data_IF_253120684577
#
_entry.id   IF_253120684577
#
_cell.length_a   1.000
_cell.length_b   1.000
_cell.length_c   1.000
_cell.angle_alpha   90.00
_cell.angle_beta   90.00
_cell.angle_gamma   90.00
#
_symmetry.space_group_name_H-M   'P 1'
#
loop_
_entity.id
_entity.type
_entity.pdbx_description
1 polymer ?
#
# COMPACT_ATOMS: atom_id res chain seq x y z
N UNK A 1 18.96 1.27 17.56
CA UNK A 1 18.57 2.44 17.94
C UNK A 1 17.39 1.82 18.27
N UNK A 2 16.27 2.41 19.32
CA UNK A 2 15.74 2.95 19.34
C UNK A 2 14.57 3.39 18.69
N UNK A 3 13.30 2.86 18.09
CA UNK A 3 12.49 3.58 17.38
C UNK A 3 10.98 3.59 17.56
N UNK A 4 10.62 4.96 18.02
CA UNK A 4 9.04 4.65 18.36
C UNK A 4 8.23 4.75 17.04
N UNK A 5 7.40 4.40 16.86
CA UNK A 5 6.43 3.54 15.56
C UNK A 5 5.37 4.60 16.01
N UNK A 6 4.84 5.51 15.10
CA UNK A 6 3.20 6.07 15.25
C UNK A 6 2.26 5.57 13.83
N UNK A 7 1.68 4.92 13.78
CA UNK A 7 0.76 4.59 12.91
C UNK A 7 -0.78 4.72 13.38
N UNK A 8 -1.77 4.98 12.17
CA UNK A 8 -3.44 5.21 12.29
C UNK A 8 -3.77 3.22 11.80
N UNK A 9 -2.56 3.36 10.97
CA UNK A 9 -3.31 1.89 10.26
C UNK A 9 -2.46 0.79 11.04
N UNK A 10 -2.94 -0.49 11.98
CA UNK A 10 -2.34 -1.21 12.13
C UNK A 10 -2.91 -2.67 12.72
N UNK A 11 -2.67 -3.95 11.88
CA UNK A 11 -3.89 -4.85 11.93
C UNK A 11 -4.21 -5.25 13.36
N UNK A 12 -5.74 -5.72 13.88
CA UNK A 12 -5.78 -6.23 15.00
C UNK A 12 -6.79 -7.33 14.90
N UNK A 13 -7.47 -7.83 15.91
CA UNK A 13 -7.89 -9.20 15.83
C UNK A 13 -9.26 -9.08 15.33
N UNK A 14 -9.74 -8.00 14.77
CA UNK A 14 -10.93 -7.50 13.79
C UNK A 14 -10.77 -7.42 12.57
N UNK A 15 -9.20 -6.64 12.24
CA UNK A 15 -8.88 -6.36 10.93
C UNK A 15 -7.53 -6.45 10.72
N UNK A 16 -7.07 -7.70 10.65
CA UNK A 16 -6.11 -8.44 10.52
C UNK A 16 -5.47 -7.91 8.74
N UNK A 17 -6.03 -7.32 7.97
CA UNK A 17 -5.66 -6.97 6.95
C UNK A 17 -5.12 -5.38 6.72
N UNK A 18 -5.87 -4.39 8.07
CA UNK A 18 -5.65 -2.96 8.06
C UNK A 18 -3.83 -2.84 8.78
N UNK A 19 -3.27 -2.24 7.60
CA UNK A 19 -2.01 -1.74 7.78
C UNK A 19 -0.77 -3.00 8.06
N UNK A 20 -1.36 -3.88 7.55
CA UNK A 20 -0.35 -4.99 7.67
C UNK A 20 1.40 -4.69 6.67
N UNK A 21 0.98 -3.77 6.08
CA UNK A 21 2.44 -3.74 5.35
C UNK A 21 3.29 -3.04 6.06
N UNK A 22 2.73 -2.04 7.48
CA UNK A 22 3.26 -0.74 8.58
C UNK A 22 3.89 -1.94 9.58
N UNK A 23 3.14 -2.86 9.63
CA UNK A 23 3.53 -4.24 11.22
C UNK A 23 4.58 -4.56 9.86
N UNK A 24 5.16 -5.37 8.53
CA UNK A 24 5.42 -5.76 8.11
C UNK A 24 7.03 -4.87 8.09
N UNK A 25 7.17 -3.84 7.79
CA UNK A 25 8.46 -3.19 7.79
C UNK A 25 9.21 -2.75 9.25
N UNK A 26 7.68 -3.04 10.23
CA UNK A 26 8.16 -2.90 11.81
C UNK A 26 8.97 -4.25 12.27
N UNK A 27 8.49 -5.66 12.00
CA UNK A 27 9.02 -6.74 11.69
C UNK A 27 10.55 -6.50 11.18
N UNK A 28 10.49 -6.34 9.87
CA UNK A 28 11.99 -6.25 9.45
C UNK A 28 12.71 -5.04 9.87
N UNK A 29 12.24 -4.22 10.82
CA UNK A 29 13.23 -3.42 10.62
C UNK A 29 13.87 -4.17 12.62
N UNK A 30 12.75 -4.76 13.36
CA UNK A 30 13.29 -5.54 14.02
C UNK A 30 14.36 -6.50 14.30
N UNK A 31 14.00 -7.45 13.01
CA UNK A 31 14.68 -8.05 12.16
C UNK A 31 16.35 -8.02 12.42
N UNK A 32 16.28 -6.27 12.06
CA UNK A 32 17.62 -5.62 11.86
C UNK A 32 18.60 -5.07 12.91
N UNK A 33 17.97 -5.79 14.07
CA UNK A 33 18.68 -5.13 15.65
C UNK A 33 17.68 -4.34 16.06
N UNK A 34 16.48 -3.12 15.63
CA UNK A 34 16.14 -1.86 16.26
C UNK A 34 15.24 -2.54 17.00
N UNK A 35 15.37 -1.96 18.34
CA UNK A 35 14.69 -1.79 19.59
C UNK A 35 13.39 -0.88 18.62
N UNK A 36 11.87 -1.89 18.73
CA UNK A 36 10.60 -0.60 17.86
C UNK A 36 9.77 -0.67 19.70
N UNK A 37 9.18 0.42 19.91
CA UNK A 37 7.69 0.81 21.12
C UNK A 37 7.15 1.21 19.77
N UNK A 38 5.26 0.96 20.17
CA UNK A 38 4.68 1.30 19.11
C UNK A 38 3.45 1.94 20.00
N UNK A 39 3.29 3.28 19.50
CA UNK A 39 2.05 4.17 19.38
C UNK A 39 1.07 4.07 18.35
N UNK A 40 0.28 3.01 18.30
CA UNK A 40 -0.81 2.58 17.02
C UNK A 40 -1.91 3.04 17.80
N UNK A 41 -3.36 2.92 16.54
CA UNK A 41 -4.27 3.07 16.47
C UNK A 41 -4.27 1.81 16.21
N UNK A 42 -5.03 0.70 17.05
CA UNK A 42 -5.55 -0.34 16.82
C UNK A 42 -7.07 -0.40 15.81
N UNK A 43 -7.10 0.04 14.75
CA UNK A 43 -8.34 -0.02 13.90
C UNK A 43 -10.04 -0.53 14.63
N UNK A 44 -10.83 -0.36 15.29
CA UNK A 44 -12.13 -0.47 15.86
C UNK A 44 -13.10 0.08 15.21
N UNK A 45 -14.33 0.02 15.16
CA UNK A 45 -15.36 0.59 14.47
C UNK A 45 -15.80 1.78 15.21
N UNK A 46 -14.54 2.80 15.60
CA UNK A 46 -15.17 3.76 16.23
C UNK A 46 -15.72 5.36 15.31
N UNK A 47 -16.62 5.10 15.47
CA UNK A 47 -17.25 5.98 14.79
C UNK A 47 -16.80 7.94 14.56
N UNK A 48 -17.41 8.19 13.78
CA UNK A 48 -16.87 9.77 13.58
C UNK A 48 -16.64 10.99 14.23
N UNK A 49 -17.02 10.15 15.51
CA UNK A 49 -16.95 11.26 16.22
C UNK A 49 -16.22 10.94 17.49
N UNK A 50 -15.96 9.99 17.47
CA UNK A 50 -14.85 9.54 18.63
C UNK A 50 -13.18 9.48 17.96
N UNK A 51 -13.49 9.77 16.70
CA UNK A 51 -12.29 9.79 15.98
C UNK A 51 -11.15 11.01 16.68
N UNK A 52 -11.31 12.06 17.06
CA UNK A 52 -10.47 13.35 17.90
C UNK A 52 -9.57 13.29 19.18
N UNK A 53 -11.04 12.01 19.79
CA UNK A 53 -10.23 11.62 20.71
C UNK A 53 -9.60 10.17 20.84
N UNK A 54 -9.46 9.63 20.10
CA UNK A 54 -8.86 8.61 19.15
C UNK A 54 -7.12 8.77 19.34
N UNK A 55 -6.87 10.48 18.68
CA UNK A 55 -6.13 10.63 18.74
C UNK A 55 -5.49 11.73 19.74
N UNK A 56 -5.99 12.48 20.62
CA UNK A 56 -5.56 12.10 21.84
C UNK A 56 -5.09 11.47 22.33
N UNK A 57 -5.36 10.31 22.29
CA UNK A 57 -5.10 9.27 23.45
C UNK A 57 -3.91 8.58 22.77
N UNK A 58 -3.67 8.95 21.03
CA UNK A 58 -2.53 8.52 20.20
C UNK A 58 -1.30 8.97 21.04
N UNK A 59 -1.59 10.84 20.99
CA UNK A 59 -0.65 11.97 21.71
C UNK A 59 -0.14 11.32 23.02
N UNK A 60 -1.09 10.98 23.50
CA UNK A 60 -0.73 10.98 24.91
C UNK A 60 -0.03 9.44 25.15
N UNK A 61 -0.27 8.43 24.61
CA UNK A 61 0.30 7.33 24.28
C UNK A 61 1.84 7.64 24.05
N UNK A 62 2.04 8.20 22.88
CA UNK A 62 3.57 8.71 22.41
C UNK A 62 4.14 9.34 23.47
N UNK A 63 3.76 10.47 23.45
CA UNK A 63 4.63 11.06 24.81
C UNK A 63 4.86 10.69 25.86
N UNK A 64 3.83 9.75 26.47
CA UNK A 64 4.41 8.90 27.40
C UNK A 64 5.73 7.96 26.93
N UNK A 65 5.50 7.32 25.87
CA UNK A 65 7.08 6.59 25.47
C UNK A 65 8.16 7.25 25.44
N UNK A 66 8.06 8.23 24.79
CA UNK A 66 8.99 9.43 24.41
C UNK A 66 9.54 9.79 25.97
N UNK A 67 8.71 10.04 26.65
CA UNK A 67 9.44 10.28 28.19
C UNK A 67 10.30 9.10 28.82
N UNK A 68 9.23 7.96 28.83
CA UNK A 68 9.69 6.75 29.61
C UNK A 68 10.76 5.84 28.78
N UNK A 69 10.85 5.77 27.14
CA UNK A 69 11.65 5.00 26.38
C UNK A 69 12.79 5.78 25.82
N UNK A 70 12.78 7.05 25.65
CA UNK A 70 13.44 7.92 25.21
C UNK A 70 14.31 7.32 23.72
N UNK A 71 13.51 7.36 22.59
CA UNK A 71 13.53 6.80 21.37
C UNK A 71 14.24 7.75 20.70
N UNK A 72 15.31 7.15 19.89
CA UNK A 72 16.12 8.41 19.17
C UNK A 72 15.13 8.91 17.99
N UNK A 73 14.74 8.48 17.68
CA UNK A 73 13.51 8.74 16.52
C UNK A 73 12.18 8.27 16.40
N UNK A 74 11.41 9.00 16.09
CA UNK A 74 9.57 8.57 15.80
C UNK A 74 10.06 8.46 14.50
N UNK A 75 9.29 7.03 13.86
CA UNK A 75 8.89 6.60 12.71
C UNK A 75 7.42 6.73 12.59
N UNK A 76 6.63 7.76 11.59
CA UNK A 76 5.53 7.99 11.81
C UNK A 76 4.84 7.53 10.35
N UNK A 77 3.77 6.62 10.51
CA UNK A 77 3.32 6.53 8.93
C UNK A 77 1.76 7.58 8.52
N UNK A 78 1.59 7.87 7.62
CA UNK A 78 0.41 8.97 7.23
C UNK A 78 0.71 10.74 7.54
N UNK A 79 0.53 11.53 6.55
CA UNK A 79 0.82 12.66 6.78
C UNK A 79 0.01 13.62 8.47
N UNK A 80 -1.53 13.47 7.83
CA UNK A 80 -2.17 13.66 8.93
C UNK A 80 -3.75 13.26 8.74
N UNK A 81 -3.91 12.56 10.28
CA UNK A 81 -3.57 13.70 11.65
C UNK A 81 -2.34 13.23 12.38
N UNK A 82 -1.63 11.63 11.90
CA UNK A 82 -0.55 11.41 12.32
C UNK A 82 0.66 11.61 12.64
N UNK A 83 1.18 12.34 11.53
CA UNK A 83 2.14 13.16 11.41
C UNK A 83 2.19 14.76 12.58
N UNK A 84 1.17 15.02 12.87
CA UNK A 84 0.80 15.64 14.00
C UNK A 84 1.28 14.81 15.50
N UNK A 85 0.58 14.32 15.61
CA UNK A 85 1.01 13.61 16.63
C UNK A 85 2.34 13.36 16.81
N UNK A 86 3.15 12.70 15.60
CA UNK A 86 4.77 12.63 15.83
C UNK A 86 5.29 13.80 16.33
N UNK A 87 4.64 14.87 15.51
CA UNK A 87 5.81 16.50 16.07
C UNK A 87 5.76 17.07 17.22
N UNK A 88 3.59 16.82 17.62
CA UNK A 88 3.58 17.22 19.20
C UNK A 88 4.31 16.06 19.95
N UNK A 89 4.82 15.09 19.63
CA UNK A 89 5.37 13.78 20.67
C UNK A 89 6.70 14.33 21.01
N UNK A 90 7.58 15.19 20.76
CA UNK A 90 8.43 15.91 21.08
C UNK A 90 9.77 15.47 21.28
N UNK A 91 10.46 14.41 20.15
CA UNK A 91 11.43 13.83 19.83
C UNK A 91 11.43 13.90 17.83
N UNK A 92 12.69 14.15 17.34
CA UNK A 92 12.91 14.11 16.19
C UNK A 92 12.11 13.24 15.31
N UNK A 93 10.91 13.19 14.16
CA UNK A 93 10.52 12.45 13.39
C UNK A 93 10.89 12.64 12.09
N UNK A 94 10.70 11.10 11.66
CA UNK A 94 10.75 10.90 10.01
C UNK A 94 9.41 10.06 9.58
N UNK A 95 8.47 10.60 8.25
CA UNK A 95 7.50 10.33 8.19
C UNK A 95 7.34 9.98 6.86
N UNK A 96 6.34 8.64 6.79
CA UNK A 96 6.20 8.10 5.37
C UNK A 96 4.51 8.69 4.79
N UNK A 97 4.51 8.91 3.62
CA UNK A 97 3.70 9.54 2.89
C UNK A 97 2.93 8.09 1.97
N UNK A 98 1.70 7.64 2.24
CA UNK A 98 0.98 6.71 1.62
C UNK A 98 -0.02 6.73 0.61
N UNK A 99 -0.41 8.02 0.10
CA UNK A 99 -1.06 8.50 -0.82
C UNK A 99 -2.38 9.36 -0.88
N UNK A 100 -3.47 8.25 0.23
CA UNK A 100 -4.33 8.98 0.48
C UNK A 100 -4.31 10.03 1.57
N UNK A 101 -3.33 10.38 2.08
CA UNK A 101 -2.86 11.23 2.91
C UNK A 101 -2.65 12.78 1.96
N UNK A 102 -2.14 12.10 0.91
CA UNK A 102 -1.89 13.76 -0.54
C UNK A 102 -2.77 13.62 -0.80
N UNK A 103 -3.51 12.64 -1.40
CA UNK A 103 -4.88 13.28 -1.96
C UNK A 103 -5.57 14.01 -1.54
N UNK A 104 -5.61 14.13 0.38
CA UNK A 104 -6.63 14.91 1.28
C UNK A 104 -6.31 16.45 1.13
N UNK A 105 -5.15 16.57 0.34
CA UNK A 105 -4.56 17.73 1.17
C UNK A 105 -5.75 19.16 -0.45
N UNK A 106 -6.23 18.79 -1.62
CA UNK A 106 -7.15 19.69 -1.61
C UNK A 106 -8.59 19.38 -1.81
N UNK A 107 -8.56 18.16 -0.77
CA UNK A 107 -10.45 18.35 -0.93
C UNK A 107 -10.71 18.33 0.53
N UNK A 108 -9.97 18.31 2.01
CA UNK A 108 -10.70 18.54 2.73
C UNK A 108 -9.91 20.15 3.49
N UNK A 109 -10.97 20.93 4.10
CA UNK A 109 -10.50 22.06 4.25
C UNK A 109 -9.52 21.85 5.74
N UNK A 110 -8.42 22.89 5.87
CA UNK A 110 -7.27 22.78 6.42
C UNK A 110 -6.10 21.73 6.69
N UNK A 111 -6.35 20.32 6.07
CA UNK A 111 -5.46 19.64 5.70
C UNK A 111 -4.30 20.07 4.87
N UNK A 112 -4.22 21.01 4.22
CA UNK A 112 -3.39 20.93 3.55
C UNK A 112 -2.34 22.28 4.04
N UNK A 113 -2.80 22.98 4.81
CA UNK A 113 -2.13 23.37 5.48
C UNK A 113 -1.18 23.00 6.50
N UNK A 114 -2.16 22.22 7.70
CA UNK A 114 -1.19 21.15 8.05
C UNK A 114 -0.05 20.06 7.59
N UNK A 115 -0.45 19.54 6.52
CA UNK A 115 0.23 18.60 6.01
C UNK A 115 1.01 19.33 6.08
N UNK A 116 1.24 20.46 5.13
CA UNK A 116 2.68 21.51 4.78
C UNK A 116 3.60 21.33 5.69
N UNK A 117 2.71 22.07 7.28
CA UNK A 117 3.77 22.11 8.47
C UNK A 117 4.32 21.09 9.03
N UNK A 118 3.55 19.54 8.75
CA UNK A 118 4.26 18.44 9.39
C UNK A 118 5.55 18.21 8.29
N UNK A 119 5.13 18.42 7.00
CA UNK A 119 6.54 18.15 6.07
C UNK A 119 7.67 18.84 6.62
N UNK A 120 7.18 20.14 6.50
CA UNK A 120 8.35 20.83 6.80
C UNK A 120 9.29 20.74 8.10
N UNK A 121 8.45 20.13 9.20
CA UNK A 121 9.27 20.28 10.68
C UNK A 121 9.63 18.35 10.69
N UNK A 122 9.15 17.42 9.49
CA UNK A 122 10.01 16.49 9.49
C UNK A 122 11.54 16.49 9.40
N UNK A 123 12.29 15.49 9.79
CA UNK A 123 13.74 15.54 9.47
C UNK A 123 13.63 14.47 8.09
N UNK A 124 13.12 13.76 7.96
CA UNK A 124 12.79 13.42 6.41
C UNK A 124 11.34 13.12 6.19
N UNK A 125 10.57 12.81 4.78
CA UNK A 125 9.69 12.19 4.36
C UNK A 125 10.38 11.31 3.08
N UNK A 126 9.32 10.25 3.99
CA UNK A 126 9.52 9.32 2.63
C UNK A 126 8.14 9.40 2.01
N UNK A 127 8.30 9.00 0.34
CA UNK A 127 7.01 8.86 -0.34
C UNK A 127 6.97 7.45 -0.88
N UNK A 128 6.04 6.36 -0.94
CA UNK A 128 5.82 5.24 -1.45
C UNK A 128 6.71 5.18 -2.98
N UNK A 129 6.18 6.15 -4.26
CA UNK A 129 6.77 6.57 -5.11
C UNK A 129 7.48 8.12 -5.70
N UNK A 130 7.63 7.92 -6.08
CA UNK A 130 8.00 8.97 -7.19
C UNK A 130 6.97 9.96 -7.57
N UNK A 131 5.78 9.13 -8.25
CA UNK A 131 4.54 10.03 -8.54
C UNK A 131 4.05 10.30 -7.11
N UNK A 132 4.22 10.28 -5.66
CA UNK A 132 3.60 10.40 -4.67
C UNK A 132 4.93 11.61 -4.45
N UNK A 133 6.15 11.53 -4.61
CA UNK A 133 7.15 12.57 -4.32
C UNK A 133 6.79 14.06 -4.89
N UNK A 134 6.79 13.68 -6.36
CA UNK A 134 6.44 15.08 -7.16
C UNK A 134 5.42 15.77 -6.89
N UNK A 135 4.13 15.47 -5.49
CA UNK A 135 2.87 15.90 -5.59
C UNK A 135 2.91 15.70 -4.24
N UNK A 136 3.97 15.82 -3.34
CA UNK A 136 4.39 15.93 -1.85
C UNK A 136 3.69 17.66 -1.69
N UNK A 137 3.13 18.02 -1.03
CA UNK A 137 3.29 19.64 -0.66
C UNK A 137 3.79 19.95 0.44
N UNK A 138 4.49 20.83 -0.34
CA UNK A 138 5.43 22.03 1.15
C UNK A 138 6.98 21.65 0.74
N UNK A 139 8.03 22.01 1.52
CA UNK A 139 9.23 21.67 1.51
C UNK A 139 9.71 21.43 2.46
N UNK A 140 9.98 19.80 2.41
CA UNK A 140 10.65 19.04 2.99
C UNK A 140 12.03 19.22 3.44
N UNK A 141 12.51 18.97 4.09
CA UNK A 141 13.78 18.80 4.80
C UNK A 141 15.01 18.43 4.01
N UNK A 142 14.52 16.71 3.23
CA UNK A 142 14.64 15.83 2.99
C UNK A 142 13.71 14.80 2.97
N UNK A 143 13.48 14.21 0.82
CA UNK A 143 12.87 13.43 0.57
C UNK A 143 13.44 12.45 0.02
N UNK A 144 12.76 11.44 0.52
CA UNK A 144 13.28 10.04 -0.13
C UNK A 144 12.31 8.60 -0.81
N UNK A 145 12.50 8.34 -1.89
CA UNK A 145 11.74 7.56 -2.78
C UNK A 145 11.95 5.85 -1.54
N UNK A 146 10.80 5.49 -0.86
CA UNK A 146 11.28 4.18 -0.44
C UNK A 146 9.65 3.42 -0.43
N UNK A 147 9.48 2.52 -0.93
CA UNK A 147 8.20 1.41 -1.30
C UNK A 147 8.09 0.73 -0.01
N UNK A 148 6.74 0.06 -0.18
CA UNK A 148 6.65 -0.27 1.24
C UNK A 148 6.83 -2.11 1.22
N UNK A 149 7.82 -2.04 0.26
CA UNK A 149 8.06 -3.81 -0.01
C UNK A 149 7.34 -4.87 -0.07
N UNK A 150 7.55 -6.08 -0.68
CA UNK A 150 7.14 -7.07 -0.80
C UNK A 150 8.09 -8.18 -0.30
N UNK A 151 7.55 -8.95 0.14
CA UNK A 151 7.76 -10.75 1.43
C UNK A 151 8.02 -11.70 0.34
N UNK A 152 8.77 -11.67 -0.77
CA UNK A 152 8.80 -12.37 -1.71
C UNK A 152 8.83 -14.38 -1.09
N UNK A 153 9.53 -14.35 0.46
CA UNK A 153 9.07 -15.66 0.41
C UNK A 153 7.90 -16.23 1.21
N UNK A 154 6.87 -15.18 1.14
CA UNK A 154 5.52 -15.23 1.21
C UNK A 154 4.67 -15.13 0.31
N UNK A 155 4.77 -14.61 -0.50
CA UNK A 155 4.46 -14.75 -2.48
C UNK A 155 5.17 -15.09 -3.16
N UNK A 156 6.01 -16.27 -2.60
CA UNK A 156 7.16 -17.15 -3.63
C UNK A 156 6.00 -17.47 -5.28
N UNK A 157 7.04 -17.25 -6.17
CA UNK A 157 6.99 -17.65 -7.74
C UNK A 157 6.34 -18.91 -7.77
N UNK A 158 5.41 -19.27 -8.91
CA UNK A 158 4.46 -20.98 -8.09
C UNK A 158 3.93 -21.19 -10.01
N UNK A 159 4.33 -22.09 -10.70
CA UNK A 159 3.61 -22.94 -11.30
C UNK A 159 2.08 -22.51 -11.84
N UNK A 160 1.55 -22.21 -13.35
CA UNK A 160 0.39 -21.70 -13.96
C UNK A 160 -0.57 -23.27 -13.11
N UNK A 161 -1.52 -22.90 -11.99
CA UNK A 161 -2.65 -24.05 -12.10
C UNK A 161 -3.60 -24.58 -13.16
N UNK A 162 -3.75 -25.69 -13.49
CA UNK A 162 -4.27 -26.23 -14.49
C UNK A 162 -5.59 -25.77 -15.10
N UNK A 163 -6.04 -25.57 -16.54
CA UNK A 163 -7.27 -24.72 -16.46
C UNK A 163 -6.67 -24.31 -18.37
N UNK A 164 -7.89 -23.99 -18.99
CA UNK A 164 -7.52 -23.82 -20.66
C UNK A 164 -8.13 -22.34 -20.74
N UNK A 165 -8.82 -21.81 -19.43
CA UNK A 165 -9.29 -20.64 -19.71
C UNK A 165 -8.49 -19.41 -18.76
N UNK A 166 -8.21 -18.06 -19.38
CA UNK A 166 -7.72 -17.60 -17.83
C UNK A 166 -8.37 -16.85 -17.03
N UNK A 167 -7.22 -17.14 -15.61
CA UNK A 167 -8.15 -17.04 -14.22
C UNK A 167 -7.73 -15.29 -13.87
N UNK A 168 -8.31 -14.39 -13.65
CA UNK A 168 -8.29 -13.20 -12.95
C UNK A 168 -8.37 -12.78 -11.87
N UNK A 169 -7.41 -11.97 -11.49
CA UNK A 169 -7.59 -11.84 -9.45
C UNK A 169 -8.00 -10.01 -9.88
N UNK A 170 -8.86 -9.63 -8.61
CA UNK A 170 -8.61 -8.55 -8.26
C UNK A 170 -8.48 -8.70 -6.73
N UNK A 171 -7.95 -7.71 -5.80
CA UNK A 171 -7.45 -7.47 -4.49
C UNK A 171 -7.70 -6.16 -3.99
N UNK A 172 -8.81 -6.21 -2.93
CA UNK A 172 -8.67 -4.59 -2.23
C UNK A 172 -9.89 -4.09 -2.03
N UNK A 173 -9.64 -2.86 -1.32
CA UNK A 173 -11.48 -2.17 -0.58
C UNK A 173 -11.74 -2.22 -1.99
N UNK A 174 -13.64 -2.38 -2.02
CA UNK A 174 -14.32 -1.98 -3.23
C UNK A 174 -15.01 -0.50 -3.11
N UNK A 175 -14.43 0.28 -3.72
CA UNK A 175 -14.10 1.76 -3.68
C UNK A 175 -14.42 2.78 -5.48
N UNK A 176 -14.50 3.60 -5.15
CA UNK A 176 -14.55 4.22 -6.64
C UNK A 176 -13.02 3.94 -7.11
N UNK A 177 -12.40 4.47 -6.36
CA UNK A 177 -10.91 4.82 -6.75
C UNK A 177 -10.36 2.79 -6.99
N UNK A 178 -10.72 2.10 -6.68
CA UNK A 178 -10.61 1.36 -7.37
C UNK A 178 -11.05 0.40 -8.61
N UNK A 179 -11.77 1.01 -9.18
CA UNK A 179 -12.57 0.93 -10.46
C UNK A 179 -12.96 -0.53 -10.66
N UNK A 180 -13.59 -0.55 -10.08
CA UNK A 180 -13.96 -2.11 -10.52
C UNK A 180 -14.98 -2.01 -11.24
N UNK A 181 -15.58 -1.38 -11.45
CA UNK A 181 -17.28 -1.25 -12.50
C UNK A 181 -16.38 -1.38 -13.85
N UNK A 182 -15.80 -0.33 -13.80
CA UNK A 182 -15.02 -0.76 -15.26
C UNK A 182 -14.51 -2.00 -15.76
N UNK A 183 -13.52 -2.31 -14.58
CA UNK A 183 -13.00 -4.15 -14.75
C UNK A 183 -14.11 -5.13 -14.77
N UNK A 184 -14.98 -4.93 -14.61
CA UNK A 184 -16.21 -5.59 -14.16
C UNK A 184 -16.87 -5.69 -16.39
N UNK A 185 -16.98 -4.33 -16.86
CA UNK A 185 -17.52 -4.11 -18.04
C UNK A 185 -16.50 -4.77 -18.79
N UNK A 186 -15.01 -4.43 -18.75
CA UNK A 186 -14.25 -5.03 -19.26
C UNK A 186 -14.19 -6.72 -19.46
N UNK A 187 -13.88 -7.24 -18.44
CA UNK A 187 -14.05 -8.36 -18.33
C UNK A 187 -15.44 -9.26 -18.84
N UNK A 188 -16.66 -8.71 -18.92
CA UNK A 188 -17.87 -9.02 -19.97
C UNK A 188 -17.34 -9.07 -21.42
N UNK A 189 -16.63 -7.92 -21.91
CA UNK A 189 -15.92 -8.04 -23.30
C UNK A 189 -15.02 -9.38 -23.52
N UNK A 190 -14.45 -10.11 -22.73
CA UNK A 190 -13.71 -10.86 -23.17
C UNK A 190 -13.84 -12.24 -23.73
N UNK A 191 -15.64 -12.80 -23.10
CA UNK A 191 -16.08 -13.56 -23.89
C UNK A 191 -15.41 -15.27 -22.93
N UNK A 192 -14.51 -15.27 -22.21
CA UNK A 192 -13.82 -16.48 -21.43
C UNK A 192 -12.93 -15.86 -20.53
N UNK A 193 -13.31 -16.61 -19.38
CA UNK A 193 -12.11 -16.81 -18.13
C UNK A 193 -12.95 -16.66 -16.80
N UNK A 194 -12.63 -16.67 -15.85
CA UNK A 194 -12.99 -16.36 -14.91
C UNK A 194 -12.66 -14.51 -13.80
N UNK A 195 -13.29 -14.38 -13.06
CA UNK A 195 -12.88 -13.46 -12.54
C UNK A 195 -13.31 -13.48 -10.85
N UNK A 196 -12.28 -13.47 -9.95
CA UNK A 196 -12.01 -13.32 -8.39
C UNK A 196 -12.31 -12.22 -8.09
N UNK A 197 -13.07 -11.74 -7.12
CA UNK A 197 -13.09 -10.53 -6.46
C UNK A 197 -12.98 -10.98 -4.81
N UNK A 198 -11.32 -10.26 -4.52
CA UNK A 198 -11.39 -10.83 -2.73
C UNK A 198 -11.49 -8.98 -2.43
N UNK A 199 -12.08 -9.01 -1.31
CA UNK A 199 -12.26 -7.80 -0.83
C UNK A 199 -13.62 -7.37 -0.42
N UNK A 200 -13.80 -6.01 0.73
CA UNK A 200 -15.00 -5.71 0.61
C UNK A 200 -15.12 -4.46 0.50
N UNK A 201 -15.98 -3.83 0.94
CA UNK A 201 -16.08 -2.17 0.38
C UNK A 201 -18.04 -1.82 0.64
N UNK A 202 -18.15 -0.36 0.13
CA UNK A 202 -19.07 0.29 0.20
C UNK A 202 -19.88 -0.08 -1.21
N UNK A 203 -19.17 -0.30 -2.62
CA UNK A 203 -19.95 -0.39 -3.49
C UNK A 203 -20.26 -2.02 -3.97
N UNK A 204 -19.82 -2.93 -2.19
CA UNK A 204 -19.99 -4.35 -3.15
C UNK A 204 -21.27 -4.68 -3.33
N UNK A 205 -22.26 -4.78 -3.23
CA UNK A 205 -23.86 -4.60 -3.42
C UNK A 205 -24.37 -3.94 -4.83
N UNK A 206 -23.45 -2.99 -5.29
CA UNK A 206 -23.80 -2.39 -6.71
C UNK A 206 -23.10 -3.06 -7.30
N UNK A 207 -21.53 -3.34 -7.28
CA UNK A 207 -20.61 -4.46 -7.74
C UNK A 207 -21.40 -6.33 -8.69
N UNK A 208 -21.61 -6.59 -7.01
CA UNK A 208 -22.68 -7.90 -7.01
C UNK A 208 -23.29 -7.92 -8.33
N UNK A 209 -24.50 -6.91 -7.84
CA UNK A 209 -25.61 -6.72 -9.22
C UNK A 209 -25.58 -6.63 -10.73
N UNK A 210 -24.18 -5.98 -10.93
CA UNK A 210 -23.79 -5.50 -11.82
C UNK A 210 -22.79 -6.28 -12.45
N UNK A 211 -22.45 -7.26 -11.79
CA UNK A 211 -21.36 -8.75 -12.14
C UNK A 211 -22.14 -9.29 -13.42
N UNK A 212 -20.90 -9.53 -14.46
CA UNK A 212 -21.07 -10.68 -15.60
C UNK A 212 -21.47 -11.90 -14.60
N UNK A 213 -21.72 -13.32 -14.78
CA UNK A 213 -22.48 -14.63 -14.62
C UNK A 213 -20.74 -15.42 -13.92
N UNK A 214 -19.33 -14.86 -14.75
CA UNK A 214 -18.02 -15.51 -14.28
C UNK A 214 -17.46 -14.73 -13.25
N UNK A 215 -17.75 -13.73 -12.12
CA UNK A 215 -17.21 -12.98 -11.44
C UNK A 215 -18.08 -13.81 -10.14
N UNK A 216 -16.54 -14.02 -9.42
CA UNK A 216 -17.01 -14.97 -8.00
C UNK A 216 -16.45 -13.80 -7.08
N UNK A 217 -17.23 -13.54 -6.46
CA UNK A 217 -16.91 -12.47 -4.34
C UNK A 217 -16.85 -13.67 -3.31
N UNK A 218 -15.28 -13.44 -2.93
CA UNK A 218 -15.02 -13.57 -1.96
C UNK A 218 -15.03 -13.17 -0.36
N UNK A 219 -15.38 -11.48 -0.55
CA UNK A 219 -15.91 -11.10 0.42
C UNK A 219 -14.16 -10.22 1.08
N UNK A 220 -14.30 -10.18 2.44
CA UNK A 220 -12.96 -10.09 2.92
C UNK A 220 -12.16 -11.16 3.22
N UNK A 221 -11.41 -10.71 2.79
CA UNK A 221 -9.94 -12.24 2.82
C UNK A 221 -8.91 -11.91 3.35
N UNK A 222 -9.10 -12.95 4.64
CA UNK A 222 -7.44 -13.07 5.11
C UNK A 222 -6.41 -12.82 4.34
N UNK A 223 -5.25 -12.27 5.28
CA UNK A 223 -3.92 -11.95 4.75
C UNK A 223 -2.77 -12.85 4.78
N UNK A 224 -3.50 -14.01 5.06
CA UNK A 224 -2.67 -15.71 5.13
C UNK A 224 -3.28 -16.22 3.95
N UNK A 225 -4.66 -15.82 3.69
CA UNK A 225 -5.00 -16.88 1.89
C UNK A 225 -4.16 -16.00 1.17
N UNK A 226 -4.22 -15.06 1.19
CA UNK A 226 -3.91 -14.20 -0.65
C UNK A 226 -2.69 -14.90 -1.08
N UNK A 227 -1.83 -15.37 -0.35
CA UNK A 227 -0.89 -15.96 -0.99
C UNK A 227 -1.35 -17.18 -1.82
N UNK A 228 -2.44 -18.16 -1.75
CA UNK A 228 -3.38 -18.83 -1.86
C UNK A 228 -3.87 -18.22 -3.50
N UNK A 229 -4.63 -17.39 -3.53
CA UNK A 229 -5.23 -16.82 -4.48
C UNK A 229 -4.27 -16.37 -5.62
N UNK A 230 -3.33 -15.61 -5.58
CA UNK A 230 -2.25 -15.18 -6.36
C UNK A 230 -1.82 -16.45 -6.97
N UNK A 231 -1.65 -17.85 -6.26
CA UNK A 231 -1.21 -18.88 -6.84
C UNK A 231 -2.32 -19.51 -7.98
N UNK A 232 -3.46 -18.96 -7.48
CA UNK A 232 -4.66 -20.08 -8.33
C UNK A 232 -4.68 -19.01 -9.69
N UNK A 233 -4.48 -17.43 -9.52
CA UNK A 233 -4.82 -16.65 -10.47
C UNK A 233 -3.85 -17.00 -11.88
N UNK A 234 -3.87 -16.02 -13.28
CA UNK A 234 -2.98 -16.69 -14.13
C UNK A 234 -2.02 -14.74 -14.67
N UNK A 235 -3.19 -13.86 -13.77
CA UNK A 235 -3.31 -12.76 -14.12
C UNK A 235 -3.79 -11.72 -13.10
N UNK A 236 -3.02 -10.47 -12.79
CA UNK A 236 -3.96 -9.64 -11.38
C UNK A 236 -3.74 -8.76 -12.21
N UNK A 237 -5.33 -7.70 -11.42
CA UNK A 237 -6.32 -6.64 -12.30
C UNK A 237 -6.11 -5.77 -11.14
N UNK A 238 -5.61 -4.26 -11.35
CA UNK A 238 -5.74 -3.50 -10.92
C UNK A 238 -6.15 -2.17 -11.22
N UNK A 239 -6.76 -2.09 -12.31
CA UNK A 239 -7.00 -0.92 -13.23
C UNK A 239 -7.58 0.69 -12.55
N UNK A 240 -6.95 0.77 -11.10
CA UNK A 240 -7.14 1.63 -10.04
C UNK A 240 -7.63 3.07 -10.85
N UNK A 241 -8.29 4.21 -10.18
CA UNK A 241 -8.19 5.82 -11.18
C UNK A 241 -6.65 6.10 -11.04
N UNK A 242 -6.89 5.94 -9.56
CA UNK A 242 -5.14 6.47 -8.90
C UNK A 242 -4.67 5.04 -8.49
N UNK A 243 -3.23 4.75 -8.48
CA UNK A 243 -2.89 3.89 -7.62
C UNK A 243 -1.29 4.03 -6.98
N UNK A 244 -1.27 4.75 -5.65
CA UNK A 244 0.03 5.58 -5.29
C UNK A 244 1.10 4.77 -5.21
N UNK A 245 1.19 3.37 -4.82
CA UNK A 245 2.22 2.03 -4.92
C UNK A 245 1.99 1.17 -5.83
N UNK A 246 0.86 0.78 -4.49
CA UNK A 246 0.22 -0.66 -5.21
C UNK A 246 0.89 -2.05 -4.70
N UNK A 247 0.82 -2.29 -3.28
CA UNK A 247 1.05 -3.47 -2.63
C UNK A 247 0.61 -4.66 -3.38
N UNK A 248 -0.68 -5.04 -3.83
CA UNK A 248 -1.36 -6.10 -4.39
C UNK A 248 -0.93 -6.05 -5.93
N UNK A 249 -0.04 -5.26 -6.57
CA UNK A 249 0.72 -5.45 -7.71
C UNK A 249 1.95 -6.08 -7.33
N UNK A 250 2.78 -5.70 -6.41
CA UNK A 250 4.07 -5.94 -6.00
C UNK A 250 3.91 -7.93 -5.42
N UNK A 251 2.82 -7.84 -4.90
CA UNK A 251 2.65 -9.33 -4.51
C UNK A 251 1.94 -10.35 -5.45
N UNK A 252 1.37 -9.49 -6.60
CA UNK A 252 0.94 -10.71 -7.80
C UNK A 252 2.52 -10.58 -8.71
N UNK A 253 3.22 -9.96 -8.46
CA UNK A 253 4.55 -9.69 -9.32
C UNK A 253 5.13 -10.96 -8.45
N UNK A 254 5.42 -10.58 -7.38
CA UNK A 254 6.19 -11.55 -6.75
C UNK A 254 5.66 -13.15 -6.37
N UNK A 255 4.75 -13.25 -6.90
CA UNK A 255 3.91 -14.69 -6.72
C UNK A 255 4.49 -14.77 -8.51
N UNK A 256 4.94 -14.50 -9.08
CA UNK A 256 5.12 -14.81 -10.65
C UNK A 256 4.20 -14.26 -11.71
N UNK A 257 2.93 -13.55 -11.73
CA UNK A 257 1.83 -13.32 -12.23
C UNK A 257 1.79 -11.99 -12.65
N UNK A 258 1.41 -11.72 -14.01
CA UNK A 258 1.51 -10.58 -14.86
C UNK A 258 0.26 -9.52 -14.65
N UNK A 259 0.59 -8.82 -14.78
CA UNK A 259 -0.39 -7.95 -14.07
C UNK A 259 -0.99 -6.95 -15.28
N UNK A 260 -2.37 -6.49 -14.79
CA UNK A 260 -3.27 -5.16 -15.78
C UNK A 260 -3.00 -4.17 -14.44
N UNK A 261 -2.02 -2.99 -14.89
CA UNK A 261 -2.57 -1.53 -14.06
C UNK A 261 -2.46 -0.20 -14.55
N UNK A 262 -3.00 0.30 -13.32
CA UNK A 262 -3.40 1.40 -14.33
C UNK A 262 -2.43 2.33 -14.41
N UNK A 263 -1.78 3.38 -15.45
CA UNK A 263 -0.67 3.78 -15.96
C UNK A 263 -1.04 5.47 -15.10
N UNK A 264 -1.41 5.23 -14.18
CA UNK A 264 -1.79 6.74 -13.09
C UNK A 264 -1.87 6.55 -11.85
N UNK A 265 -0.36 6.81 -10.97
CA UNK A 265 0.39 6.50 -10.07
C UNK A 265 1.82 6.41 -9.83
N UNK A 266 2.27 4.99 -9.23
CA UNK A 266 3.52 4.62 -9.12
C UNK A 266 3.41 2.87 -9.88
N UNK A 267 2.30 2.29 -10.45
CA UNK A 267 2.89 1.20 -11.05
C UNK A 267 3.58 1.14 -12.80
N UNK A 268 3.57 2.86 -13.24
CA UNK A 268 4.62 2.98 -13.76
C UNK A 268 5.69 3.32 -13.90
N UNK A 269 6.45 3.14 -12.74
CA UNK A 269 7.78 3.16 -12.28
C UNK A 269 8.26 1.49 -11.94
N UNK A 270 7.78 0.55 -12.27
CA UNK A 270 8.30 -0.52 -11.75
C UNK A 270 7.37 -1.77 -13.02
N UNK A 271 6.28 -1.75 -13.62
CA UNK A 271 5.28 -2.49 -14.46
C UNK A 271 5.99 -1.86 -15.17
N UNK A 272 6.60 -3.31 -16.15
CA UNK A 272 7.17 -3.11 -18.17
C UNK A 272 6.16 -4.10 -18.42
N UNK A 273 6.19 -3.85 -20.07
CA UNK A 273 5.51 -4.83 -20.91
C UNK A 273 6.05 -6.63 -20.96
N UNK A 274 7.01 -6.46 -20.20
CA UNK A 274 7.38 -7.76 -19.82
C UNK A 274 6.54 -8.58 -18.55
N UNK A 275 6.22 -7.94 -18.01
CA UNK A 275 5.56 -8.20 -16.51
C UNK A 275 3.86 -8.46 -16.46
N UNK A 276 3.71 -7.09 -17.51
CA UNK A 276 2.45 -6.56 -17.54
C UNK A 276 2.11 -5.43 -18.50
N UNK A 277 0.85 -5.08 -18.33
CA UNK A 277 0.00 -4.18 -19.32
C UNK A 277 -0.07 -3.11 -18.54
N UNK A 278 -0.15 -1.51 -18.73
CA UNK A 278 -0.39 -0.46 -18.06
C UNK A 278 -1.50 -0.30 -19.20
N UNK A 279 -2.54 0.52 -18.34
CA UNK A 279 -3.69 0.71 -19.07
C UNK A 279 -4.20 2.18 -18.87
N UNK A 280 -4.79 2.76 -19.43
CA UNK A 280 -6.00 4.00 -19.17
C UNK A 280 -6.83 3.36 -18.22
N UNK A 281 -7.10 4.03 -16.70
CA UNK A 281 -8.14 3.78 -16.29
C UNK A 281 -10.08 3.49 -16.54
N UNK A 282 -9.93 4.95 -17.27
CA UNK A 282 -11.04 5.64 -18.25
C UNK A 282 -11.55 4.64 -19.28
N UNK A 283 -10.37 3.84 -19.75
CA UNK A 283 -10.92 3.21 -21.40
C UNK A 283 -11.16 1.69 -21.12
N UNK A 284 -12.75 1.51 -21.01
CA UNK A 284 -12.90 0.04 -20.06
C UNK A 284 -12.13 -0.99 -21.83
N UNK A 285 -12.20 -0.37 -22.98
CA UNK A 285 -11.47 -1.11 -24.21
C UNK A 285 -10.37 -1.58 -24.13
N UNK A 286 -9.34 -0.40 -23.43
CA UNK A 286 -7.92 -0.39 -23.34
C UNK A 286 -7.82 -1.57 -21.84
N UNK A 287 -8.52 -1.91 -20.87
CA UNK A 287 -8.05 -2.55 -19.99
C UNK A 287 -8.84 -3.45 -20.38
N UNK A 288 -10.09 -3.95 -21.27
CA UNK A 288 -10.52 -5.34 -21.67
C UNK A 288 -9.19 -5.81 -22.80
N UNK A 289 -8.56 -4.98 -23.38
CA UNK A 289 -7.23 -5.72 -24.09
C UNK A 289 -6.07 -5.61 -23.38
N UNK A 290 -5.56 -4.71 -22.57
CA UNK A 290 -4.66 -5.47 -21.54
C UNK A 290 -5.00 -6.63 -20.69
N UNK A 291 -6.19 -6.89 -20.45
CA UNK A 291 -6.58 -8.25 -20.02
C UNK A 291 -6.15 -8.91 -20.80
N UNK A 292 -6.28 -9.59 -21.92
CA UNK A 292 -5.99 -10.80 -23.17
C UNK A 292 -4.49 -10.28 -23.13
N UNK A 293 -3.78 -9.35 -23.43
CA UNK A 293 -2.47 -8.75 -23.52
C UNK A 293 -1.63 -9.72 -22.28
N UNK A 294 -2.25 -9.26 -20.96
CA UNK A 294 -1.54 -9.90 -19.81
C UNK A 294 -1.71 -11.68 -19.79
N UNK A 295 -2.89 -11.63 -20.50
CA UNK A 295 -3.12 -13.36 -19.94
C UNK A 295 -2.07 -14.37 -21.56
N UNK A 296 -1.53 -13.75 -21.75
CA UNK A 296 -0.68 -14.31 -22.85
C UNK A 296 0.85 -14.47 -22.68
N UNK A 297 1.02 -13.78 -21.62
CA UNK A 297 2.37 -13.77 -20.94
C UNK A 297 2.41 -15.05 -20.01
N UNK A 298 4.18 -15.04 -19.93
CA UNK A 298 3.98 -16.44 -19.38
C UNK A 298 3.77 -16.79 -17.91
N UNK A 299 3.07 -17.66 -16.85
CA UNK A 299 2.69 -17.92 -15.77
C UNK A 299 3.82 -19.01 -15.59
N UNK A 300 4.49 -19.46 -14.17
CA UNK A 300 5.17 -18.14 -14.16
C UNK A 300 5.65 -17.05 -14.78
N UNK A 301 5.43 -15.37 -14.55
CA UNK A 301 6.72 -14.64 -15.37
C UNK A 301 7.85 -14.28 -14.81
N UNK A 302 8.62 -14.59 -15.35
CA UNK A 302 10.48 -14.51 -14.92
C UNK A 302 10.61 -12.79 -14.61
N UNK A 303 10.45 -12.01 -15.54
CA UNK A 303 10.15 -10.35 -15.60
C UNK A 303 9.30 -9.94 -14.31
N UNK A 304 8.37 -10.61 -13.87
CA UNK A 304 7.70 -10.37 -12.83
C UNK A 304 8.21 -10.67 -11.24
N UNK A 305 8.85 -11.74 -11.40
CA UNK A 305 10.17 -11.90 -10.15
C UNK A 305 10.85 -11.25 -9.80
N UNK A 306 11.54 -11.03 -11.15
CA UNK A 306 12.48 -9.87 -11.30
C UNK A 306 12.63 -8.27 -10.73
N UNK A 307 11.29 -7.84 -10.86
CA UNK A 307 10.35 -6.68 -10.48
C UNK A 307 10.38 -6.60 -8.79
N UNK A 308 9.68 -7.91 -8.73
CA UNK A 308 9.59 -8.35 -6.96
C UNK A 308 10.70 -8.16 -6.37
N UNK A 309 11.56 -8.85 -6.92
CA UNK A 309 13.14 -8.75 -5.92
C UNK A 309 13.91 -7.59 -6.23
N UNK A 310 13.54 -7.09 -6.75
CA UNK A 310 14.11 -4.70 -6.53
C UNK A 310 13.17 -4.47 -5.57
N UNK A 311 12.16 -5.30 -5.21
CA UNK A 311 10.89 -4.01 -4.01
C UNK A 311 10.56 -5.00 -2.79
N UNK A 312 12.17 -5.96 -2.71
CA UNK A 312 11.48 -6.86 -1.24
C UNK A 312 11.35 -5.53 0.01
N UNK A 313 10.77 -6.64 0.95
CA UNK A 313 10.42 -5.38 2.02
C UNK A 313 11.73 -5.72 2.91
N UNK A 314 12.79 -6.42 2.92
CA UNK A 314 13.86 -6.22 3.48
C UNK A 314 15.21 -5.14 3.01
N UNK A 315 14.98 -5.06 1.55
CA UNK A 315 15.48 -3.73 0.83
C UNK A 315 14.74 -2.17 1.30
N UNK A 316 13.35 -2.56 1.79
CA UNK A 316 12.86 -1.16 2.13
C UNK A 316 13.05 -1.18 3.38
N UNK A 317 13.08 -1.67 4.58
CA UNK A 317 13.63 -1.92 5.86
C UNK A 317 15.47 -1.49 5.62
N UNK A 318 15.86 -1.73 4.53
CA UNK A 318 17.79 -1.01 4.74
C UNK A 318 17.52 0.09 3.97
N UNK A 319 16.89 0.73 3.50
CA UNK A 319 16.63 2.02 3.00
C UNK A 319 16.15 2.87 4.20
N UNK A 320 14.92 2.58 4.73
CA UNK A 320 14.69 3.19 6.29
C UNK A 320 15.84 3.05 7.00
N UNK A 321 16.08 2.19 7.49
CA UNK A 321 17.30 2.43 8.51
C UNK A 321 18.59 3.27 7.88
N UNK A 322 18.82 2.88 7.06
CA UNK A 322 20.27 3.82 6.92
C UNK A 322 19.29 5.80 6.63
N UNK A 323 18.24 5.88 6.39
CA UNK A 323 17.73 7.27 6.48
C UNK A 323 17.38 7.84 8.18
N UNK A 324 17.12 6.71 8.63
CA UNK A 324 16.80 7.19 10.29
C UNK A 324 18.50 6.96 10.95
N UNK A 325 19.19 6.34 10.36
CA UNK A 325 20.44 6.66 11.12
C UNK A 325 21.03 7.55 10.82
N UNK A 326 20.92 8.13 9.42
CA UNK A 326 21.44 9.51 9.10
C UNK A 326 20.54 11.04 9.65
N UNK A 327 19.57 10.42 10.04
CA UNK A 327 18.87 11.79 10.49
C UNK A 327 19.04 11.82 12.17
N UNK A 328 19.30 11.21 12.97
CA UNK A 328 19.80 10.90 14.05
C UNK A 328 21.66 10.83 14.24
N UNK A 329 22.25 10.94 13.44
CA UNK A 329 23.72 10.91 13.84
C UNK A 329 23.80 12.81 13.02
N UNK A 330 22.76 13.01 12.49
CA UNK A 330 23.10 14.57 11.62
C UNK A 330 22.45 15.42 12.40
N UNK A 331 22.55 15.17 13.66
CA UNK A 331 21.86 16.28 15.07
C UNK A 331 22.72 17.39 15.74
N UNK A 332 24.35 17.05 15.27
CA UNK A 332 25.52 17.33 16.44
C UNK A 332 26.10 18.26 15.53
N UNK A 333 25.33 19.43 14.32
CA UNK A 333 26.04 20.26 13.68
C UNK A 333 25.21 21.60 13.78
#
# INVERSE_FOLDING_TARGET
MRILLVSNMYPNRERPDYGVFVQRLADALRARGHELDEAVLESGARGRLLTPLAYLQLLGRARRLVRQRHPDVIYAHYLVPTGLVAMAAGAPFVITAHGQDVANVGTVPLVGALTRRVVSRAAAVICVSEYLALRLPGHPRRIEVIDCGVDTATYASSPRAEGEAPRYLVAGSLTERKNLGRLMEAFGRLGSGTLTVAGAGPLEAELRAAAPERVTFLGRVEPSRMPELYRECDVYCQPSLVEPQGQALLEALASGRPVVATRVGGPPEYVTDDCGVLVDPLDVAAIAEGMRAAARLPVPCPAAAEVAERHTIARSAELVERLLVEVTSGGDG
#
